data_IF_059825243909
#
_entry.id   IF_059825243909
#
_cell.length_a   1.000
_cell.length_b   1.000
_cell.length_c   1.000
_cell.angle_alpha   90.00
_cell.angle_beta   90.00
_cell.angle_gamma   90.00
#
_symmetry.space_group_name_H-M   'P 1'
#
loop_
_entity.id
_entity.type
_entity.pdbx_description
1 polymer ?
#
# COMPACT_ATOMS: atom_id res chain seq x y z
N UNK A 1 -8.73 -34.40 -37.00
CA UNK A 1 -7.11 -33.52 -37.34
C UNK A 1 -6.62 -33.23 -35.85
N UNK A 2 -5.89 -34.28 -35.51
CA UNK A 2 -5.13 -33.60 -34.16
C UNK A 2 -4.43 -32.18 -34.21
N UNK A 3 -4.57 -31.58 -33.63
CA UNK A 3 -3.88 -30.02 -33.82
C UNK A 3 -3.21 -30.27 -32.61
N UNK A 4 -1.83 -30.11 -32.63
CA UNK A 4 -1.11 -30.20 -31.39
C UNK A 4 -0.92 -28.82 -30.62
N UNK A 5 -0.81 -28.87 -29.99
CA UNK A 5 -0.96 -28.55 -28.34
C UNK A 5 -0.13 -27.02 -28.80
N UNK A 6 -0.98 -25.73 -29.02
CA UNK A 6 -0.36 -24.47 -29.59
C UNK A 6 0.38 -23.85 -28.41
N UNK A 7 1.53 -23.63 -27.50
CA UNK A 7 1.98 -23.14 -27.11
C UNK A 7 1.25 -21.72 -26.39
N UNK A 8 1.30 -21.11 -25.57
CA UNK A 8 0.79 -19.79 -24.78
C UNK A 8 1.62 -18.45 -25.71
N UNK A 9 2.92 -18.97 -25.45
CA UNK A 9 3.71 -17.78 -26.58
C UNK A 9 3.81 -18.00 -27.98
N UNK A 10 2.69 -18.91 -28.40
CA UNK A 10 2.49 -18.80 -29.85
C UNK A 10 1.43 -18.09 -30.25
N UNK A 11 0.70 -17.66 -29.13
CA UNK A 11 -0.45 -16.35 -28.79
C UNK A 11 0.01 -15.13 -29.64
N UNK A 12 1.17 -14.80 -28.79
CA UNK A 12 1.70 -13.56 -29.17
C UNK A 12 1.98 -13.51 -30.67
N UNK A 13 2.16 -14.56 -31.38
CA UNK A 13 2.68 -14.23 -32.87
C UNK A 13 1.64 -14.54 -34.06
N UNK A 14 0.94 -15.24 -33.93
CA UNK A 14 -0.38 -15.78 -34.13
C UNK A 14 -1.53 -13.64 -34.03
N UNK A 15 -1.45 -13.10 -32.89
CA UNK A 15 -1.64 -12.02 -32.83
C UNK A 15 -0.80 -10.60 -33.81
N UNK A 16 0.43 -11.11 -33.51
CA UNK A 16 1.29 -10.07 -34.55
C UNK A 16 1.01 -10.55 -36.26
N UNK A 17 0.94 -11.62 -36.53
CA UNK A 17 0.69 -12.32 -38.00
C UNK A 17 -0.63 -12.04 -38.79
N UNK A 18 -1.67 -12.25 -37.92
CA UNK A 18 -3.21 -11.55 -38.00
C UNK A 18 -3.33 -10.07 -37.50
N UNK A 19 -3.39 -9.27 -38.74
CA UNK A 19 -4.01 -7.91 -38.17
C UNK A 19 -5.20 -7.30 -37.58
N UNK A 20 -6.02 -8.30 -37.39
CA UNK A 20 -7.44 -8.32 -37.11
C UNK A 20 -7.77 -8.86 -35.52
N UNK A 21 -7.09 -9.71 -35.12
CA UNK A 21 -7.57 -10.87 -34.07
C UNK A 21 -7.11 -9.81 -32.23
N UNK A 22 -7.36 -9.77 -31.79
CA UNK A 22 -7.13 -10.11 -30.01
C UNK A 22 -7.21 -11.42 -29.57
N UNK A 23 -6.44 -11.83 -28.42
CA UNK A 23 -6.82 -12.63 -27.67
C UNK A 23 -6.50 -12.51 -26.17
N UNK A 24 -7.54 -13.23 -25.54
CA UNK A 24 -7.21 -13.04 -23.83
C UNK A 24 -7.38 -14.73 -23.59
N UNK A 25 -6.25 -14.96 -22.52
CA UNK A 25 -6.46 -16.15 -22.45
C UNK A 25 -6.68 -16.61 -20.57
N UNK A 26 -8.00 -17.24 -20.03
CA UNK A 26 -7.67 -17.36 -18.87
C UNK A 26 -7.34 -18.65 -18.04
N UNK A 27 -6.64 -18.89 -17.44
CA UNK A 27 -6.20 -20.20 -16.80
C UNK A 27 -7.88 -20.79 -15.98
N UNK A 28 -7.91 -22.31 -15.94
CA UNK A 28 -8.83 -22.54 -15.09
C UNK A 28 -8.26 -23.92 -14.95
N UNK A 29 -8.81 -24.05 -13.02
CA UNK A 29 -8.35 -25.19 -12.39
C UNK A 29 -9.66 -25.32 -11.54
N UNK A 30 -9.62 -26.93 -11.36
CA UNK A 30 -10.52 -26.83 -10.13
C UNK A 30 -11.95 -26.61 -10.21
N UNK A 31 -12.84 -25.99 -11.50
CA UNK A 31 -14.06 -25.52 -11.71
C UNK A 31 -13.55 -24.03 -11.68
N UNK A 32 -13.03 -23.69 -11.32
CA UNK A 32 -12.54 -21.88 -11.31
C UNK A 32 -11.82 -21.17 -12.30
N UNK A 33 -11.63 -20.09 -13.10
CA UNK A 33 -10.78 -19.00 -13.22
C UNK A 33 -10.01 -18.67 -12.86
N UNK A 34 -8.75 -18.85 -12.59
CA UNK A 34 -7.67 -18.89 -11.81
C UNK A 34 -7.09 -17.27 -12.23
N UNK A 35 -7.53 -16.40 -13.51
CA UNK A 35 -6.94 -15.63 -13.70
C UNK A 35 -6.47 -15.33 -15.44
N UNK A 36 -5.78 -14.43 -15.69
CA UNK A 36 -5.40 -14.32 -17.18
C UNK A 36 -4.31 -14.37 -17.21
N UNK A 37 -4.05 -15.85 -18.19
CA UNK A 37 -2.69 -16.11 -18.49
C UNK A 37 -2.04 -15.19 -19.76
N UNK A 38 -2.48 -14.79 -20.68
CA UNK A 38 -2.11 -14.15 -21.81
C UNK A 38 -3.71 -12.44 -21.83
N UNK A 39 -3.06 -11.44 -22.03
CA UNK A 39 -3.97 -10.47 -22.40
C UNK A 39 -3.30 -9.50 -23.62
N UNK A 40 -4.07 -9.28 -24.61
CA UNK A 40 -4.04 -8.71 -25.42
C UNK A 40 -3.52 -7.17 -25.33
N UNK A 41 -2.38 -6.49 -25.80
CA UNK A 41 -1.84 -4.93 -26.05
C UNK A 41 -3.16 -4.03 -26.68
N UNK A 42 -3.84 -4.42 -27.68
CA UNK A 42 -4.36 -3.78 -28.34
C UNK A 42 -5.76 -4.39 -28.40
N UNK A 43 -6.65 -3.54 -28.47
CA UNK A 43 -7.71 -3.72 -29.31
C UNK A 43 -8.54 -3.86 -30.45
N UNK A 44 -7.99 -4.79 -31.42
CA UNK A 44 -8.64 -5.10 -32.73
C UNK A 44 -10.11 -5.60 -32.82
N UNK A 45 -10.51 -5.51 -34.33
CA UNK A 45 -11.86 -5.66 -34.43
C UNK A 45 -12.59 -7.09 -33.96
N UNK A 46 -11.71 -7.91 -33.73
CA UNK A 46 -12.27 -9.29 -33.62
C UNK A 46 -11.57 -9.42 -32.42
N UNK A 47 -11.84 -9.99 -31.06
CA UNK A 47 -11.79 -9.58 -29.69
C UNK A 47 -12.53 -11.55 -29.62
N UNK A 48 -11.63 -12.28 -29.16
CA UNK A 48 -11.56 -13.57 -28.71
C UNK A 48 -11.32 -14.28 -27.26
N UNK A 49 -11.76 -14.29 -26.18
CA UNK A 49 -11.84 -15.43 -25.43
C UNK A 49 -11.46 -16.18 -24.86
N UNK A 50 -10.23 -16.57 -24.31
CA UNK A 50 -10.41 -18.39 -24.44
C UNK A 50 -10.07 -18.78 -22.77
N UNK A 51 -9.95 -20.06 -22.75
CA UNK A 51 -10.01 -20.73 -21.62
C UNK A 51 -9.65 -21.75 -21.83
N UNK A 52 -7.50 -21.45 -20.92
CA UNK A 52 -6.63 -22.82 -21.33
C UNK A 52 -7.02 -23.79 -19.65
N UNK A 53 -7.24 -25.09 -20.48
CA UNK A 53 -7.60 -26.16 -19.86
C UNK A 53 -6.57 -27.22 -19.50
N UNK A 54 -6.17 -27.79 -18.49
CA UNK A 54 -4.95 -28.23 -18.19
C UNK A 54 -5.66 -30.20 -17.59
N UNK A 55 -5.78 -31.47 -18.38
CA UNK A 55 -5.93 -32.19 -18.04
C UNK A 55 -5.21 -33.12 -17.38
N UNK A 56 -3.90 -32.84 -17.25
CA UNK A 56 -3.00 -33.75 -17.03
C UNK A 56 -1.90 -34.07 -17.66
N UNK A 57 -2.12 -34.30 -19.11
CA UNK A 57 -1.11 -34.52 -19.99
C UNK A 57 -1.30 -33.59 -21.03
N UNK A 58 -2.83 -32.74 -21.31
CA UNK A 58 -2.74 -31.81 -22.06
C UNK A 58 -3.07 -30.33 -22.33
N UNK A 59 -3.12 -29.13 -22.75
CA UNK A 59 -3.60 -28.18 -22.64
C UNK A 59 -4.46 -28.08 -23.63
N UNK A 60 -6.03 -27.58 -23.23
CA UNK A 60 -7.28 -27.48 -24.26
C UNK A 60 -7.36 -26.19 -24.22
N UNK A 61 -7.72 -25.27 -25.46
CA UNK A 61 -7.95 -23.59 -25.92
C UNK A 61 -9.70 -24.10 -25.78
N UNK A 62 -10.33 -23.89 -24.99
CA UNK A 62 -11.75 -23.64 -25.13
C UNK A 62 -12.40 -21.90 -25.76
N UNK A 63 -13.32 -21.66 -26.48
CA UNK A 63 -14.03 -19.96 -26.31
C UNK A 63 -14.79 -19.86 -25.40
N UNK A 64 -14.79 -18.83 -24.98
CA UNK A 64 -15.21 -18.07 -23.81
C UNK A 64 -16.63 -17.44 -24.83
N UNK A 65 -17.86 -17.46 -24.98
CA UNK A 65 -18.66 -16.78 -25.50
C UNK A 65 -19.44 -15.67 -24.89
N UNK A 66 -19.01 -15.91 -23.45
CA UNK A 66 -19.79 -15.08 -22.19
C UNK A 66 -19.15 -14.87 -21.33
N UNK A 67 -17.95 -14.15 -20.66
CA UNK A 67 -17.35 -13.86 -19.52
C UNK A 67 -18.16 -13.95 -18.37
N UNK A 68 -19.39 -12.49 -18.13
CA UNK A 68 -19.81 -13.09 -17.19
C UNK A 68 -20.84 -14.37 -16.90
N UNK A 69 -20.99 -15.18 -17.61
CA UNK A 69 -21.31 -16.35 -17.34
C UNK A 69 -20.86 -17.28 -16.59
N UNK A 70 -19.70 -17.14 -17.13
CA UNK A 70 -18.79 -18.15 -16.80
C UNK A 70 -18.31 -17.62 -15.39
N UNK A 71 -17.84 -16.11 -15.10
CA UNK A 71 -17.04 -15.91 -13.76
C UNK A 71 -18.33 -15.34 -12.76
N UNK A 72 -19.31 -15.06 -12.82
CA UNK A 72 -20.56 -15.17 -12.17
C UNK A 72 -20.61 -15.54 -10.40
N UNK A 73 -20.08 -16.50 -10.53
CA UNK A 73 -20.24 -17.71 -8.87
C UNK A 73 -19.27 -17.31 -8.52
N UNK A 74 -18.04 -17.43 -8.91
CA UNK A 74 -17.06 -16.58 -8.15
C UNK A 74 -16.66 -15.09 -8.09
N UNK A 75 -17.31 -14.91 -8.62
CA UNK A 75 -17.58 -12.96 -8.38
C UNK A 75 -18.74 -12.19 -7.65
N UNK A 76 -19.51 -12.72 -7.34
CA UNK A 76 -20.93 -12.96 -6.65
C UNK A 76 -21.98 -13.78 -6.41
N UNK A 77 -22.81 -13.70 -5.34
CA UNK A 77 -23.69 -14.30 -4.75
C UNK A 77 -25.02 -13.88 -5.22
N UNK A 78 -24.70 -12.56 -5.74
CA UNK A 78 -26.53 -11.92 -6.26
C UNK A 78 -26.77 -12.65 -7.33
N UNK A 79 -28.16 -12.42 -7.91
CA UNK A 79 -29.10 -13.11 -8.99
C UNK A 79 -29.02 -11.87 -10.60
N UNK A 80 -28.53 -10.98 -10.13
CA UNK A 80 -28.50 -9.97 -11.04
C UNK A 80 -27.53 -10.48 -12.17
N UNK A 81 -27.83 -9.82 -13.85
CA UNK A 81 -27.01 -9.55 -14.09
C UNK A 81 -25.46 -8.78 -14.22
N UNK A 82 -24.35 -9.07 -14.22
CA UNK A 82 -22.89 -8.76 -13.90
C UNK A 82 -22.40 -7.85 -15.05
N UNK A 83 -21.63 -6.59 -15.00
CA UNK A 83 -20.79 -6.29 -16.08
C UNK A 83 -19.44 -6.97 -15.79
N UNK A 84 -18.81 -7.42 -16.49
CA UNK A 84 -17.18 -7.66 -16.72
C UNK A 84 -16.30 -7.24 -17.16
N UNK A 85 -14.92 -6.89 -16.72
CA UNK A 85 -13.96 -6.20 -18.06
C UNK A 85 -13.03 -7.61 -18.01
N UNK A 86 -13.35 -7.74 -19.94
CA UNK A 86 -12.47 -8.90 -20.02
C UNK A 86 -11.07 -8.93 -19.37
N UNK A 87 -10.48 -7.56 -19.85
CA UNK A 87 -8.84 -7.10 -19.61
C UNK A 87 -8.43 -7.40 -17.78
N UNK A 88 -9.75 -7.12 -16.87
CA UNK A 88 -9.07 -7.39 -15.60
C UNK A 88 -10.10 -8.07 -14.78
N UNK A 89 -10.90 -8.51 -15.10
CA UNK A 89 -11.67 -9.46 -14.45
C UNK A 89 -12.40 -8.84 -13.52
N UNK A 90 -12.79 -7.85 -13.47
CA UNK A 90 -13.40 -7.12 -12.51
C UNK A 90 -14.78 -6.55 -12.94
N UNK A 91 -15.69 -6.56 -11.95
CA UNK A 91 -17.36 -6.38 -12.44
C UNK A 91 -17.40 -5.45 -11.63
N UNK A 92 -18.86 -4.60 -12.65
CA UNK A 92 -19.94 -3.43 -12.56
C UNK A 92 -21.08 -3.33 -11.84
N UNK A 93 -21.32 -2.31 -11.57
CA UNK A 93 -22.68 -2.55 -11.21
C UNK A 93 -23.04 -2.15 -12.40
N UNK A 94 -23.41 -1.03 -12.99
CA UNK A 94 -23.72 -0.55 -14.62
C UNK A 94 -22.58 -0.77 -15.70
N UNK A 95 -23.09 -0.38 -17.20
CA UNK A 95 -22.76 -0.90 -18.25
C UNK A 95 -21.99 0.62 -18.19
N UNK A 96 -22.47 1.87 -18.26
CA UNK A 96 -22.10 2.91 -18.26
C UNK A 96 -20.19 3.12 -17.45
N UNK A 97 -20.41 2.79 -16.18
CA UNK A 97 -19.35 2.50 -15.27
C UNK A 97 -18.20 1.26 -15.86
N UNK A 98 -18.43 0.05 -16.42
CA UNK A 98 -17.66 -0.48 -17.36
C UNK A 98 -16.98 0.41 -18.42
N UNK A 99 -17.64 0.86 -19.50
CA UNK A 99 -17.46 1.62 -20.11
C UNK A 99 -16.31 2.66 -20.32
N UNK A 100 -16.41 3.66 -19.18
CA UNK A 100 -15.63 4.69 -18.40
C UNK A 100 -14.41 3.94 -18.06
N UNK A 101 -14.37 2.54 -16.95
CA UNK A 101 -13.45 1.82 -16.89
C UNK A 101 -12.35 1.27 -18.24
N UNK A 102 -13.27 0.63 -19.13
CA UNK A 102 -12.71 0.37 -20.07
C UNK A 102 -11.43 1.22 -20.77
N UNK A 103 -11.53 2.31 -20.84
CA UNK A 103 -10.71 3.80 -21.14
C UNK A 103 -9.26 3.44 -20.40
N UNK A 104 -9.61 3.26 -19.45
CA UNK A 104 -8.47 3.09 -18.24
C UNK A 104 -7.87 2.31 -17.77
N UNK A 105 -8.02 0.84 -18.12
CA UNK A 105 -8.06 -0.18 -17.77
C UNK A 105 -6.71 -0.84 -18.65
N UNK A 106 -5.80 -1.54 -17.81
CA UNK A 106 -4.34 -1.82 -18.00
C UNK A 106 -3.77 -0.79 -18.43
N UNK A 107 -4.12 0.72 -18.40
CA UNK A 107 -3.40 1.68 -18.80
C UNK A 107 -2.66 2.25 -17.52
N UNK A 108 -1.48 3.15 -17.29
CA UNK A 108 -1.50 3.82 -16.37
C UNK A 108 -1.76 5.27 -16.60
N UNK A 109 -3.28 5.74 -15.97
CA UNK A 109 -3.95 6.53 -16.28
C UNK A 109 -3.45 7.81 -15.19
N UNK A 110 -2.74 9.04 -15.84
CA UNK A 110 -2.42 10.23 -14.40
C UNK A 110 -3.50 10.83 -14.44
N UNK A 111 -4.28 10.46 -14.05
CA UNK A 111 -5.49 12.34 -13.78
C UNK A 111 -5.18 13.44 -12.86
N UNK A 112 -4.73 14.06 -13.35
CA UNK A 112 -4.14 15.06 -12.31
C UNK A 112 -5.88 15.83 -12.19
N UNK A 113 -5.17 16.22 -11.14
CA UNK A 113 -6.47 17.30 -10.19
C UNK A 113 -6.69 18.38 -11.03
N UNK A 114 -8.09 19.38 -11.23
CA UNK A 114 -8.58 20.26 -11.40
C UNK A 114 -7.69 21.49 -10.65
N UNK A 115 -7.45 22.85 -10.92
CA UNK A 115 -6.42 23.33 -10.74
C UNK A 115 -7.08 23.98 -9.38
N UNK A 116 -8.05 23.57 -9.06
CA UNK A 116 -9.49 24.65 -8.59
C UNK A 116 -9.29 22.95 -6.80
N UNK A 117 -8.99 22.19 -7.27
CA UNK A 117 -9.03 21.23 -6.90
C UNK A 117 -7.83 20.21 -6.40
N UNK A 118 -6.79 21.04 -6.21
CA UNK A 118 -5.69 20.46 -6.56
C UNK A 118 -4.81 20.23 -4.91
N UNK A 119 -5.73 20.34 -3.72
CA UNK A 119 -5.51 20.26 -2.45
C UNK A 119 -6.31 19.33 -1.73
N UNK A 120 -5.25 17.83 -0.97
CA UNK A 120 -5.91 16.86 -0.31
C UNK A 120 -5.43 17.62 0.99
N UNK A 121 -6.38 17.30 1.46
CA UNK A 121 -6.73 17.23 2.89
C UNK A 121 -7.70 15.95 3.85
N UNK A 122 -6.58 15.30 4.85
CA UNK A 122 -7.42 14.62 5.86
C UNK A 122 -8.83 14.84 6.13
N UNK A 123 -9.69 14.27 6.53
CA UNK A 123 -10.68 14.80 7.22
C UNK A 123 -11.39 13.76 8.49
N UNK A 124 -10.57 12.81 7.52
CA UNK A 124 -11.27 11.50 8.67
C UNK A 124 -10.36 11.46 10.12
N UNK A 125 -9.77 11.91 10.93
CA UNK A 125 -8.68 11.76 11.90
C UNK A 125 -8.87 10.77 12.63
N UNK A 126 -10.07 10.13 12.95
CA UNK A 126 -10.82 9.30 13.59
C UNK A 126 -10.11 7.74 13.11
N UNK A 127 -10.13 8.09 11.89
CA UNK A 127 -9.87 6.53 10.98
C UNK A 127 -8.25 6.25 11.10
N UNK A 128 -7.59 7.33 11.76
CA UNK A 128 -6.25 6.83 11.52
C UNK A 128 -6.09 5.59 12.58
N UNK A 129 -5.22 4.74 11.93
CA UNK A 129 -4.88 3.58 12.70
C UNK A 129 -3.96 3.89 13.69
N UNK A 130 -4.49 3.76 15.16
CA UNK A 130 -3.57 4.14 16.44
C UNK A 130 -2.23 3.34 16.14
N UNK A 131 -1.50 4.00 16.33
CA UNK A 131 0.22 3.65 16.39
C UNK A 131 -0.02 2.54 17.85
N UNK A 132 1.14 1.89 17.55
CA UNK A 132 1.05 0.41 18.38
C UNK A 132 1.83 0.78 19.47
N UNK A 133 2.91 1.61 19.34
CA UNK A 133 3.68 2.11 20.60
C UNK A 133 3.86 3.58 20.18
N UNK A 134 3.92 4.84 21.02
CA UNK A 134 4.07 6.27 21.44
C UNK A 134 4.47 6.63 22.56
N UNK A 135 5.32 7.49 22.43
CA UNK A 135 6.47 7.90 23.62
C UNK A 135 6.22 9.55 23.69
N UNK A 136 5.53 9.56 25.04
CA UNK A 136 5.40 11.00 25.08
C UNK A 136 6.48 11.11 26.21
N UNK A 137 7.32 12.61 26.17
CA UNK A 137 8.74 13.17 26.40
C UNK A 137 8.73 14.09 27.48
N UNK A 138 8.87 14.72 28.63
CA UNK A 138 9.39 16.41 28.85
C UNK A 138 10.92 16.15 29.40
N UNK A 139 11.63 17.40 28.45
CA UNK A 139 13.09 17.53 29.06
C UNK A 139 13.26 18.91 29.27
N UNK A 140 14.14 18.71 30.73
CA UNK A 140 14.37 20.45 31.36
C UNK A 140 16.07 20.27 31.26
N UNK A 141 16.24 22.19 31.08
CA UNK A 141 17.34 22.62 30.66
C UNK A 141 18.03 23.54 31.83
N UNK A 142 18.82 23.81 32.23
CA UNK A 142 20.07 24.49 32.75
C UNK A 142 20.36 25.22 31.94
N UNK A 143 20.62 26.70 31.97
CA UNK A 143 21.09 27.92 31.42
C UNK A 143 22.26 27.71 32.31
N UNK A 144 23.44 27.68 31.31
CA UNK A 144 25.22 28.43 31.45
C UNK A 144 25.73 29.09 30.79
N UNK A 145 26.41 30.23 31.39
CA UNK A 145 27.28 31.34 31.00
C UNK A 145 27.85 30.95 30.17
N UNK A 146 28.42 31.22 29.04
CA UNK A 146 29.50 30.87 27.85
C UNK A 146 30.39 31.72 28.23
N UNK A 147 30.06 33.38 28.77
CA UNK A 147 31.06 34.32 28.39
C UNK A 147 30.45 35.35 29.63
N UNK A 148 32.25 35.51 30.20
CA UNK A 148 31.96 36.36 31.54
C UNK A 148 32.77 37.46 31.31
N UNK A 149 32.69 37.79 30.21
CA UNK A 149 33.18 39.25 29.60
C UNK A 149 32.77 39.63 28.09
N UNK A 150 33.32 40.94 27.98
CA UNK A 150 32.66 40.87 26.36
C UNK A 150 34.21 41.13 25.40
N UNK A 151 33.30 40.07 24.69
CA UNK A 151 34.30 39.69 23.05
C UNK A 151 34.79 40.42 22.35
N UNK A 152 35.60 41.58 22.46
CA UNK A 152 35.90 42.70 21.41
C UNK A 152 35.88 42.22 20.01
N UNK A 153 34.95 42.44 19.29
CA UNK A 153 35.30 42.49 17.88
C UNK A 153 34.18 41.17 17.05
N UNK A 154 33.31 40.49 18.11
CA UNK A 154 32.26 39.84 17.33
C UNK A 154 30.81 40.78 17.15
N UNK A 155 30.33 40.05 16.20
CA UNK A 155 28.60 41.16 15.91
C UNK A 155 27.74 40.03 17.25
N UNK A 156 28.06 38.93 17.31
CA UNK A 156 26.99 38.36 18.21
C UNK A 156 27.84 36.98 18.77
N UNK A 157 27.50 37.26 20.33
CA UNK A 157 28.24 36.37 21.22
C UNK A 157 26.92 35.51 21.67
N UNK A 158 27.02 34.24 21.68
CA UNK A 158 25.92 33.31 22.60
C UNK A 158 26.51 33.19 24.06
N UNK A 159 25.31 33.97 24.58
CA UNK A 159 25.60 34.83 25.91
C UNK A 159 25.55 33.81 26.70
N UNK A 160 24.43 32.45 26.50
CA UNK A 160 23.87 31.50 27.40
C UNK A 160 23.80 30.15 26.69
N UNK A 161 23.94 29.16 27.35
CA UNK A 161 24.09 27.54 26.77
C UNK A 161 23.00 26.81 27.29
N UNK A 162 21.93 25.92 26.87
CA UNK A 162 20.75 24.76 27.76
C UNK A 162 21.83 23.88 27.86
N UNK A 163 22.08 23.37 29.08
CA UNK A 163 22.83 22.16 29.35
C UNK A 163 21.20 20.95 29.75
N UNK A 164 21.12 20.63 29.00
CA UNK A 164 19.92 19.42 29.47
C UNK A 164 20.49 18.94 30.70
N UNK A 165 19.23 18.95 32.02
CA UNK A 165 19.74 18.46 33.45
C UNK A 165 18.56 17.55 34.11
N UNK A 166 17.59 17.53 32.96
CA UNK A 166 16.51 16.17 33.24
C UNK A 166 15.72 16.07 32.42
N UNK A 167 14.83 14.83 32.35
CA UNK A 167 14.09 14.17 31.45
C UNK A 167 12.91 12.90 32.47
N UNK A 168 11.78 13.15 31.23
CA UNK A 168 11.06 12.26 31.70
C UNK A 168 10.14 11.95 30.19
N UNK A 169 10.26 10.44 30.34
CA UNK A 169 9.26 9.73 29.19
C UNK A 169 8.31 8.69 29.38
N UNK A 170 7.30 8.61 28.92
CA UNK A 170 6.64 7.93 29.22
C UNK A 170 6.42 6.75 27.67
N UNK A 171 6.35 5.63 27.81
CA UNK A 171 6.29 4.84 26.74
C UNK A 171 4.59 4.17 26.83
N UNK A 172 4.37 4.53 26.10
CA UNK A 172 3.05 3.94 25.77
C UNK A 172 2.36 3.05 24.95
N UNK A 173 2.00 1.64 24.90
CA UNK A 173 1.71 0.46 24.14
C UNK A 173 0.46 0.87 23.90
N UNK A 174 -0.39 0.57 22.54
CA UNK A 174 -2.19 1.05 22.49
C UNK A 174 -2.66 -0.64 22.69
N UNK A 175 -2.27 -1.65 23.09
CA UNK A 175 -2.65 -3.05 23.16
C UNK A 175 -2.74 -3.58 24.16
N UNK A 176 -1.49 -3.64 24.78
CA UNK A 176 -1.18 -4.16 26.17
C UNK A 176 -0.21 -3.03 26.89
N UNK A 177 -1.51 -2.47 27.99
CA UNK A 177 -0.62 -1.57 29.04
C UNK A 177 0.45 -1.78 30.38
N UNK A 178 0.47 -3.70 30.19
CA UNK A 178 1.94 -4.18 30.87
C UNK A 178 3.35 -3.74 30.24
N UNK A 179 2.74 -3.15 29.05
CA UNK A 179 4.44 -3.11 28.15
C UNK A 179 4.70 -1.27 28.95
N UNK A 180 4.29 -0.46 28.83
CA UNK A 180 4.19 0.63 29.54
C UNK A 180 5.11 1.06 30.42
N UNK A 181 6.13 1.80 30.27
CA UNK A 181 7.42 2.09 31.10
C UNK A 181 7.05 3.56 30.93
N UNK A 182 7.10 4.07 32.32
CA UNK A 182 8.12 4.80 32.58
C UNK A 182 9.66 4.98 33.25
N UNK A 183 10.45 6.44 32.81
CA UNK A 183 11.54 6.50 32.52
C UNK A 183 11.70 8.21 32.91
N UNK A 184 12.67 8.33 33.97
CA UNK A 184 12.85 9.77 34.97
C UNK A 184 14.17 9.87 35.19
N UNK A 185 14.57 10.77 34.47
CA UNK A 185 16.51 11.21 35.28
C UNK A 185 16.49 12.38 35.52
N UNK A 186 17.43 13.35 36.22
CA UNK A 186 18.05 14.02 36.93
C UNK A 186 19.29 14.27 37.22
N UNK A 187 20.17 14.98 36.22
CA UNK A 187 21.61 15.57 36.64
C UNK A 187 22.55 14.96 35.55
N UNK A 188 23.70 15.25 35.49
CA UNK A 188 24.86 15.26 34.55
C UNK A 188 24.78 14.20 33.20
N UNK A 189 24.76 14.57 32.05
CA UNK A 189 24.63 13.56 31.32
C UNK A 189 23.15 12.66 30.52
N UNK A 190 22.19 13.77 31.47
CA UNK A 190 20.23 13.46 31.04
C UNK A 190 20.40 13.15 29.41
N UNK A 191 20.71 13.88 28.80
CA UNK A 191 20.72 13.58 27.10
C UNK A 191 21.58 12.82 26.84
N UNK A 192 22.19 11.81 27.55
CA UNK A 192 22.64 10.78 27.02
C UNK A 192 21.99 9.79 27.40
N UNK A 193 22.04 9.32 28.67
CA UNK A 193 20.97 8.42 29.40
C UNK A 193 19.39 8.42 28.45
N UNK A 194 18.88 9.86 27.86
CA UNK A 194 17.55 9.62 27.77
C UNK A 194 18.00 8.98 26.22
N UNK A 195 18.84 9.17 25.55
CA UNK A 195 18.85 8.88 24.07
C UNK A 195 19.46 6.88 24.05
N UNK A 196 20.21 6.91 25.06
CA UNK A 196 20.54 5.30 25.46
C UNK A 196 19.08 4.66 25.09
N UNK A 197 18.24 4.69 26.57
CA UNK A 197 17.29 4.36 26.77
C UNK A 197 15.67 4.28 25.89
N UNK A 198 15.76 5.56 24.92
CA UNK A 198 15.60 5.11 24.04
C UNK A 198 15.66 4.31 22.72
N UNK A 199 16.91 4.21 22.29
CA UNK A 199 17.04 3.45 21.51
C UNK A 199 16.84 1.86 21.84
N UNK A 200 17.84 1.53 23.41
CA UNK A 200 17.53 0.33 23.96
C UNK A 200 16.07 -0.14 23.81
N UNK A 201 15.06 1.02 24.45
CA UNK A 201 13.74 0.46 24.18
C UNK A 201 13.22 -0.05 22.96
N UNK A 202 13.44 1.43 21.96
CA UNK A 202 13.19 0.91 20.08
C UNK A 202 13.10 -0.27 19.66
N UNK A 203 15.17 -0.89 19.90
CA UNK A 203 15.88 -1.99 19.47
C UNK A 203 14.67 -3.42 20.36
N UNK A 204 14.34 -3.07 21.85
CA UNK A 204 13.44 -3.94 22.22
C UNK A 204 11.91 -3.92 21.49
N UNK A 205 11.42 -2.70 21.19
CA UNK A 205 9.73 -2.38 20.56
C UNK A 205 9.83 -3.25 19.28
N UNK A 206 11.00 -3.14 18.34
CA UNK A 206 11.22 -3.49 17.01
C UNK A 206 11.66 -5.38 16.63
N UNK A 207 12.54 -5.50 17.90
CA UNK A 207 12.70 -7.10 17.47
C UNK A 207 11.75 -7.85 18.20
N UNK A 208 10.56 -7.57 19.01
CA UNK A 208 9.61 -8.26 19.35
C UNK A 208 8.48 -7.97 19.21
N UNK A 209 8.07 -6.88 18.30
CA UNK A 209 6.83 -6.96 18.36
C UNK A 209 6.68 -5.93 16.74
N UNK A 210 7.47 -5.46 16.00
CA UNK A 210 7.23 -4.90 15.09
C UNK A 210 7.71 -6.41 13.76
N UNK A 211 9.02 -6.44 13.89
CA UNK A 211 9.94 -7.49 13.16
C UNK A 211 8.51 -8.63 12.46
N UNK A 212 7.74 -9.13 13.35
CA UNK A 212 6.45 -9.84 13.49
C UNK A 212 5.45 -9.75 12.37
N UNK A 213 5.79 -10.04 11.19
CA UNK A 213 4.67 -9.63 10.17
C UNK A 213 3.19 -10.59 10.35
N UNK A 214 2.08 -9.66 10.87
CA UNK A 214 0.84 -9.81 11.01
C UNK A 214 -0.30 -9.89 9.48
N UNK A 215 -0.46 -11.20 9.51
CA UNK A 215 -1.14 -10.64 8.28
C UNK A 215 -2.70 -9.67 8.39
N UNK A 216 -2.47 -8.48 7.60
CA UNK A 216 -3.32 -7.20 7.79
C UNK A 216 -4.95 -7.73 8.01
N UNK A 217 -5.33 -6.91 9.07
CA UNK A 217 -6.95 -6.93 9.26
C UNK A 217 -7.69 -6.26 7.99
N UNK A 218 -8.12 -6.84 7.22
CA UNK A 218 -8.89 -6.53 6.22
C UNK A 218 -10.41 -5.51 6.93
N UNK A 219 -10.92 -5.59 8.03
CA UNK A 219 -12.10 -4.87 8.55
C UNK A 219 -11.33 -3.30 9.18
N UNK A 220 -10.01 -3.31 9.12
CA UNK A 220 -9.92 -1.65 9.38
C UNK A 220 -9.15 -1.18 8.54
N UNK A 221 -9.08 -1.36 7.19
CA UNK A 221 -8.97 -0.72 6.16
C UNK A 221 -9.72 -0.01 5.61
N UNK A 222 -9.52 1.56 5.99
CA UNK A 222 -9.96 2.84 5.49
C UNK A 222 -8.70 3.31 4.91
N UNK A 223 -8.15 3.59 3.43
CA UNK A 223 -6.91 3.88 2.86
C UNK A 223 -6.42 4.99 3.74
N UNK A 224 -5.24 4.81 4.25
CA UNK A 224 -4.27 5.74 4.70
C UNK A 224 -2.89 6.37 4.09
N UNK A 225 -3.45 7.16 3.24
CA UNK A 225 -2.01 7.52 2.36
C UNK A 225 -0.97 8.68 3.89
N UNK A 226 0.21 7.89 4.28
CA UNK A 226 0.58 8.50 5.22
C UNK A 226 1.69 9.57 4.67
N UNK A 227 1.64 10.65 5.24
CA UNK A 227 2.34 11.67 4.80
C UNK A 227 2.55 12.11 6.24
N UNK A 228 3.56 11.92 7.01
CA UNK A 228 4.12 12.41 8.52
C UNK A 228 5.11 13.78 7.98
N UNK A 229 4.32 14.50 8.45
CA UNK A 229 4.36 16.06 8.95
C UNK A 229 5.72 15.81 10.65
N UNK A 230 6.69 16.49 10.76
CA UNK A 230 7.37 16.52 11.92
C UNK A 230 7.22 18.01 11.96
N UNK A 231 6.75 18.42 13.09
CA UNK A 231 6.39 19.36 13.24
C UNK A 231 7.12 19.92 14.21
N UNK A 232 8.24 20.67 13.50
CA UNK A 232 9.50 21.78 14.30
C UNK A 232 8.39 22.53 14.84
N UNK A 233 8.37 22.82 16.34
CA UNK A 233 8.19 24.02 16.85
C UNK A 233 9.22 25.01 16.43
#
# INVERSE_FOLDING_TARGET
>A
MRIGVVPLKSIKMFEENINNISINVCGYENGEVVGLYYLTKKNKHHYINLTLLHDGEQFHYIQILKMPRLLRNQLTKHENKINICDGCLQHFNTHKILEEHKKECGGIVTILPEEDNNKLQFTNFYKKERLPFTVYTDAESILEYVCWGIIQGKKAVKAKKHIPCAFSYNLHCSFDNSLNKFKSFSGPNAANDFLENLIKHSKYIFNNYLTKTRPMNWRTLIAVCYVTYVKTS
#
